data_IF_528378711037
#
_entry.id   IF_528378711037
#
_cell.length_a   1.000
_cell.length_b   1.000
_cell.length_c   1.000
_cell.angle_alpha   90.00
_cell.angle_beta   90.00
_cell.angle_gamma   90.00
#
_symmetry.space_group_name_H-M   'P 1'
#
loop_
_entity.id
_entity.type
_entity.pdbx_description
1 polymer ?
#
# COMPACT_ATOMS: atom_id res chain seq x y z
N UNK A 1 7.91 15.02 -52.12
CA UNK A 1 8.63 14.12 -51.38
C UNK A 1 8.55 15.27 -50.06
N UNK A 2 8.64 14.47 -49.20
CA UNK A 2 8.41 14.81 -47.58
C UNK A 2 10.51 15.53 -47.44
N UNK A 3 10.53 16.15 -46.36
CA UNK A 3 9.84 15.79 -44.95
C UNK A 3 10.89 17.21 -44.58
N UNK A 4 10.17 18.03 -43.45
CA UNK A 4 10.67 17.28 -42.21
C UNK A 4 9.50 18.72 -41.17
N UNK A 5 8.31 18.40 -40.63
CA UNK A 5 7.92 19.78 -39.85
C UNK A 5 8.14 19.09 -38.26
N UNK A 6 9.31 18.52 -38.05
CA UNK A 6 9.72 17.87 -36.56
C UNK A 6 10.87 18.61 -35.78
N UNK A 7 10.53 20.02 -35.04
CA UNK A 7 11.86 20.44 -34.37
C UNK A 7 10.84 20.85 -32.99
N UNK A 8 9.99 20.48 -33.00
CA UNK A 8 9.25 21.46 -31.52
C UNK A 8 8.60 20.13 -30.96
N UNK A 9 9.09 19.00 -30.42
CA UNK A 9 8.77 17.97 -29.37
C UNK A 9 10.21 17.23 -28.55
N UNK A 10 11.13 18.74 -28.08
CA UNK A 10 11.90 18.98 -27.41
C UNK A 10 10.70 18.43 -25.88
N UNK A 11 11.04 17.54 -25.38
CA UNK A 11 10.45 17.07 -24.41
C UNK A 11 11.08 15.95 -23.76
N UNK A 12 12.05 15.27 -23.91
CA UNK A 12 12.09 14.08 -22.57
C UNK A 12 11.86 12.87 -22.45
N UNK A 13 11.63 12.23 -23.50
CA UNK A 13 11.12 10.50 -23.81
C UNK A 13 12.46 9.96 -23.14
N UNK A 14 12.53 9.75 -22.16
CA UNK A 14 13.91 8.65 -22.22
C UNK A 14 13.50 7.38 -22.85
N UNK A 15 14.02 7.06 -24.03
CA UNK A 15 13.97 5.80 -24.70
C UNK A 15 13.53 4.49 -23.58
N UNK A 16 14.62 4.76 -22.79
CA UNK A 16 14.61 3.45 -21.78
C UNK A 16 13.97 3.28 -20.87
N UNK A 17 12.76 4.15 -20.53
CA UNK A 17 11.82 3.53 -19.53
C UNK A 17 11.35 2.30 -19.60
N UNK A 18 11.87 1.88 -18.86
CA UNK A 18 10.94 0.04 -18.85
C UNK A 18 9.27 0.29 -18.01
N UNK A 19 8.44 -0.65 -18.33
CA UNK A 19 7.43 -0.29 -17.59
C UNK A 19 7.95 -0.49 -15.79
N UNK A 20 7.24 0.18 -15.17
CA UNK A 20 7.30 -0.10 -13.96
C UNK A 20 6.87 -1.89 -13.88
N UNK A 21 7.65 -2.82 -12.98
CA UNK A 21 6.63 -4.06 -12.73
C UNK A 21 6.47 -4.02 -11.37
N UNK A 22 5.45 -4.41 -11.36
CA UNK A 22 4.45 -4.65 -10.06
C UNK A 22 5.00 -5.99 -9.70
N UNK A 23 6.33 -5.95 -8.49
CA UNK A 23 6.80 -7.35 -7.68
C UNK A 23 6.26 -7.97 -7.00
N UNK A 24 4.55 -6.95 -6.13
CA UNK A 24 3.87 -7.50 -5.20
C UNK A 24 2.76 -7.08 -5.39
N UNK A 25 1.31 -7.64 -5.06
CA UNK A 25 -0.15 -6.85 -4.64
C UNK A 25 -0.41 -7.91 -3.89
N UNK A 26 -0.32 -6.48 -2.88
CA UNK A 26 -1.34 -6.97 -1.09
C UNK A 26 -2.97 -6.70 -1.04
N UNK A 27 -3.60 -7.43 -0.51
CA UNK A 27 -4.88 -7.09 -0.50
C UNK A 27 -5.23 -7.50 0.84
N UNK A 28 -6.83 -7.66 0.98
CA UNK A 28 -7.43 -8.17 2.34
C UNK A 28 -6.95 -9.21 2.50
N UNK A 29 -6.91 -10.13 1.54
CA UNK A 29 -6.67 -11.51 2.20
C UNK A 29 -4.86 -11.70 2.45
N UNK A 30 -4.27 -10.70 2.49
CA UNK A 30 -2.41 -10.59 2.54
C UNK A 30 -2.29 -10.48 4.25
N UNK A 31 -3.56 -9.86 4.83
CA UNK A 31 -3.51 -9.05 5.81
C UNK A 31 -3.65 -7.66 6.02
N UNK A 32 -3.66 -7.30 5.32
CA UNK A 32 -3.75 -5.60 4.82
C UNK A 32 -5.71 -5.50 5.38
N UNK A 33 -5.33 -4.45 6.13
CA UNK A 33 -6.96 -4.25 6.96
C UNK A 33 -7.92 -3.99 5.99
N UNK A 34 -8.13 -3.34 4.63
CA UNK A 34 -8.29 -2.70 4.03
C UNK A 34 -7.95 -2.47 2.37
N UNK A 35 -8.48 -2.34 1.56
CA UNK A 35 -8.33 -2.30 -0.01
C UNK A 35 -8.09 -0.71 -0.03
N UNK A 36 -9.01 0.38 0.36
CA UNK A 36 -9.04 1.05 0.35
C UNK A 36 -7.36 2.22 1.10
N UNK A 37 -6.37 2.74 0.23
CA UNK A 37 -5.50 3.49 1.12
C UNK A 37 -5.57 4.61 1.13
N UNK A 38 -5.62 5.59 2.01
CA UNK A 38 -5.27 7.08 1.95
C UNK A 38 -4.07 7.40 2.19
N UNK A 39 -3.13 7.14 2.92
CA UNK A 39 -1.82 7.33 2.63
C UNK A 39 -0.53 5.87 3.03
N UNK A 40 0.55 6.11 2.64
CA UNK A 40 1.81 5.27 2.90
C UNK A 40 3.16 6.55 3.22
N UNK A 41 3.37 6.43 4.21
CA UNK A 41 4.46 6.63 5.10
C UNK A 41 5.64 5.80 5.46
N UNK A 42 6.65 6.39 5.06
CA UNK A 42 8.47 5.68 5.67
C UNK A 42 8.44 6.13 6.52
N UNK A 43 9.31 6.06 7.59
CA UNK A 43 9.29 5.94 9.10
C UNK A 43 11.22 6.46 8.70
N UNK A 44 11.85 7.51 9.74
CA UNK A 44 13.22 7.38 9.55
C UNK A 44 13.81 6.36 10.12
N UNK A 45 13.04 5.40 10.59
CA UNK A 45 13.81 4.20 11.00
C UNK A 45 13.05 2.87 9.83
N UNK A 46 13.11 3.07 8.82
CA UNK A 46 12.75 2.52 7.62
C UNK A 46 11.35 1.37 7.60
N UNK A 47 11.03 1.38 8.52
CA UNK A 47 9.20 1.54 8.74
C UNK A 47 8.68 2.13 7.58
N UNK A 48 7.34 0.89 7.40
CA UNK A 48 6.52 1.63 6.13
C UNK A 48 5.36 1.37 6.83
N UNK A 49 4.36 2.67 6.90
CA UNK A 49 2.91 2.29 7.66
C UNK A 49 1.99 2.73 6.56
N UNK A 50 0.84 2.09 6.41
CA UNK A 50 -0.19 2.05 5.83
C UNK A 50 -1.72 2.63 6.26
N UNK A 51 -1.71 3.80 5.92
CA UNK A 51 -3.22 4.61 6.41
C UNK A 51 -4.51 3.78 5.70
N UNK A 52 -5.36 3.01 6.21
CA UNK A 52 -6.29 2.26 5.37
C UNK A 52 -7.45 3.29 6.06
N UNK A 53 -8.36 2.76 5.64
CA UNK A 53 -10.43 3.17 6.05
C UNK A 53 -10.84 2.73 7.23
N UNK A 54 -9.85 1.50 7.78
CA UNK A 54 -10.40 0.72 9.52
C UNK A 54 -8.82 0.79 9.92
N UNK A 55 -8.13 0.84 9.90
CA UNK A 55 -6.76 0.82 10.46
C UNK A 55 -5.09 0.65 10.42
N UNK A 56 -4.61 1.60 11.13
CA UNK A 56 -2.95 1.89 10.28
C UNK A 56 -2.48 0.45 10.58
N UNK A 57 -2.05 0.55 9.52
CA UNK A 57 -1.12 -1.00 9.17
C UNK A 57 0.14 -0.40 9.01
N UNK A 58 1.03 -1.29 10.10
CA UNK A 58 2.46 -0.92 9.43
C UNK A 58 2.95 -2.78 9.00
N UNK A 59 3.94 -2.35 7.96
CA UNK A 59 4.34 -3.19 7.17
C UNK A 59 5.96 -3.75 7.51
N UNK A 60 5.51 -5.06 7.60
CA UNK A 60 6.72 -5.86 8.26
C UNK A 60 7.31 -6.95 7.13
N UNK A 61 8.41 -6.52 6.68
CA UNK A 61 9.64 -7.40 5.49
C UNK A 61 10.01 -7.64 6.77
N UNK A 62 9.56 -8.89 6.79
CA UNK A 62 9.98 -10.14 7.10
C UNK A 62 10.94 -10.72 6.34
N UNK A 63 12.54 -10.39 6.56
CA UNK A 63 13.53 -11.79 5.48
C UNK A 63 13.69 -12.68 5.67
N UNK A 64 12.79 -13.33 6.73
CA UNK A 64 12.79 -14.70 6.82
C UNK A 64 11.44 -15.52 5.74
N UNK A 65 12.12 -16.89 5.71
CA UNK A 65 10.88 -17.83 4.53
C UNK A 65 8.94 -17.79 5.12
N UNK A 66 9.05 -16.70 6.04
CA UNK A 66 7.07 -16.51 5.84
C UNK A 66 6.92 -15.44 5.24
N UNK A 67 7.33 -14.53 4.36
CA UNK A 67 7.15 -13.22 3.95
C UNK A 67 6.83 -12.20 4.09
N UNK A 68 6.12 -11.09 3.23
CA UNK A 68 5.75 -10.07 3.57
C UNK A 68 4.50 -10.18 5.02
N UNK A 69 4.00 -9.65 6.29
CA UNK A 69 3.27 -9.42 6.54
C UNK A 69 2.24 -7.84 7.29
N UNK A 70 0.97 -7.43 7.55
CA UNK A 70 0.90 -6.23 7.77
C UNK A 70 0.42 -6.61 9.78
N UNK A 71 1.20 -5.61 10.31
CA UNK A 71 0.50 -5.85 11.65
C UNK A 71 -0.63 -4.26 11.85
N UNK A 72 -1.79 -4.79 11.81
CA UNK A 72 -3.03 -3.63 12.05
C UNK A 72 -2.89 -3.46 13.51
N UNK A 73 -3.18 -1.99 13.71
CA UNK A 73 -3.10 -1.32 14.72
C UNK A 73 -5.22 -0.27 14.77
N UNK A 74 -5.92 -1.00 15.25
CA UNK A 74 -7.21 -0.45 15.34
C UNK A 74 -7.17 0.73 16.11
N UNK A 75 -8.12 1.73 15.98
CA UNK A 75 -8.52 3.40 16.81
C UNK A 75 -8.48 2.62 18.12
N UNK A 76 -9.67 1.51 18.40
CA UNK A 76 -9.89 1.20 19.39
C UNK A 76 -9.65 -0.52 20.30
N UNK A 77 -8.68 -0.25 20.73
CA UNK A 77 -7.54 -1.85 20.87
C UNK A 77 -8.99 -3.02 21.94
N UNK A 78 -10.33 -2.48 21.87
CA UNK A 78 -11.22 -2.96 22.56
C UNK A 78 -12.40 -3.31 21.95
N UNK A 79 -12.98 -2.76 21.05
CA UNK A 79 -14.42 -3.08 20.13
C UNK A 79 -14.64 -4.49 20.12
N UNK A 80 -14.40 -5.65 20.42
CA UNK A 80 -15.13 -6.71 20.65
C UNK A 80 -16.16 -6.43 22.47
N UNK A 81 -17.22 -5.40 22.13
CA UNK A 81 -18.00 -5.35 22.60
C UNK A 81 -18.78 -6.34 22.59
N UNK A 82 -19.01 -7.06 23.93
CA UNK A 82 -20.21 -8.44 24.33
C UNK A 82 -21.82 -7.33 23.50
N UNK A 83 -22.17 -8.49 22.31
CA UNK A 83 -23.39 -8.25 21.90
C UNK A 83 -23.81 -10.15 22.82
N UNK A 84 -23.79 -9.87 23.77
CA UNK A 84 -24.43 -11.02 24.74
C UNK A 84 -25.53 -10.74 25.43
N UNK A 85 -27.22 -10.92 25.24
CA UNK A 85 -27.74 -11.08 25.97
C UNK A 85 -28.41 -9.95 27.34
N UNK A 86 -29.51 -8.83 26.85
CA UNK A 86 -30.73 -8.57 27.96
C UNK A 86 -31.31 -8.54 26.97
N UNK A 87 -32.41 -9.37 26.60
CA UNK A 87 -34.20 -9.18 26.81
C UNK A 87 -34.82 -9.72 28.05
N UNK A 88 -35.44 -8.78 29.18
CA UNK A 88 -36.06 -9.30 30.32
C UNK A 88 -37.39 -9.32 29.81
#
# INVERSE_FOLDING_TARGET
MGWNTLLWTGLITDAGHKPPVIAHNYTTKDGLSSDWIHALLESSDGRFWVATNRTLCEFLSSRNERGHSFRAYPKEPGARLLRGHLAG
#
